data_IF_632404384882
#
_entry.id   IF_632404384882
#
_cell.length_a   1.000
_cell.length_b   1.000
_cell.length_c   1.000
_cell.angle_alpha   90.00
_cell.angle_beta   90.00
_cell.angle_gamma   90.00
#
_symmetry.space_group_name_H-M   'P 1'
#
loop_
_entity.id
_entity.type
_entity.pdbx_description
1 polymer ?
#
# COMPACT_ATOMS: atom_id res chain seq x y z
N UNK A 1 -5.48 -18.45 -8.74
CA UNK A 1 -6.83 -19.22 -8.59
C UNK A 1 -7.66 -17.83 -9.41
N UNK A 2 -8.54 -18.38 -10.19
CA UNK A 2 -9.55 -17.46 -11.10
C UNK A 2 -10.47 -16.85 -9.72
N UNK A 3 -10.53 -15.23 -9.73
CA UNK A 3 -11.20 -14.49 -8.71
C UNK A 3 -12.89 -14.33 -9.61
N UNK A 4 -13.54 -14.69 -8.30
CA UNK A 4 -14.90 -14.83 -8.17
C UNK A 4 -15.48 -16.47 -8.31
N UNK A 5 -14.29 -17.54 -8.20
CA UNK A 5 -14.51 -18.64 -8.09
C UNK A 5 -14.87 -19.12 -6.71
N UNK A 6 -15.50 -20.27 -6.51
CA UNK A 6 -15.89 -20.98 -5.00
C UNK A 6 -14.88 -20.85 -4.26
N UNK A 7 -13.86 -21.22 -5.13
CA UNK A 7 -12.63 -21.55 -3.95
C UNK A 7 -12.01 -20.23 -3.49
N UNK A 8 -12.12 -19.38 -4.22
CA UNK A 8 -11.61 -17.47 -3.87
C UNK A 8 -12.34 -16.87 -3.11
N UNK A 9 -13.76 -17.38 -3.31
CA UNK A 9 -14.80 -16.96 -2.97
C UNK A 9 -15.00 -17.72 -0.79
N UNK A 10 -14.12 -19.05 -0.86
CA UNK A 10 -14.22 -19.61 0.46
C UNK A 10 -12.94 -19.04 1.21
N UNK A 11 -12.16 -18.99 0.71
CA UNK A 11 -10.45 -18.60 0.99
C UNK A 11 -10.79 -16.56 1.57
N UNK A 12 -11.64 -15.81 0.85
CA UNK A 12 -11.63 -14.88 1.37
C UNK A 12 -12.58 -14.83 2.54
N UNK A 13 -13.42 -15.55 2.55
CA UNK A 13 -14.47 -15.63 4.25
C UNK A 13 -13.57 -16.34 5.20
N UNK A 14 -12.75 -17.18 4.70
CA UNK A 14 -12.01 -17.99 5.93
C UNK A 14 -10.77 -16.74 6.29
N UNK A 15 -10.45 -16.04 5.59
CA UNK A 15 -9.56 -14.79 6.01
C UNK A 15 -10.03 -13.61 6.70
N UNK A 16 -11.39 -13.17 6.38
CA UNK A 16 -12.21 -12.55 7.20
C UNK A 16 -12.28 -13.19 8.53
N UNK A 17 -12.96 -14.47 8.98
CA UNK A 17 -12.78 -15.04 10.19
C UNK A 17 -12.06 -14.99 10.97
N UNK A 18 -10.99 -14.95 10.28
CA UNK A 18 -9.20 -15.55 11.04
C UNK A 18 -8.52 -13.57 11.58
N UNK A 19 -9.41 -12.67 10.53
CA UNK A 19 -8.69 -11.88 10.69
C UNK A 19 -9.97 -10.95 12.25
N UNK A 20 -10.83 -11.16 11.93
CA UNK A 20 -12.08 -11.12 12.65
C UNK A 20 -11.94 -11.22 14.28
N UNK A 21 -11.36 -12.75 14.38
CA UNK A 21 -10.87 -12.80 15.75
C UNK A 21 -9.52 -12.27 16.27
N UNK A 22 -8.60 -11.99 15.09
CA UNK A 22 -7.20 -11.21 15.11
C UNK A 22 -7.64 -9.87 15.65
N UNK A 23 -8.74 -9.73 14.95
CA UNK A 23 -8.84 -7.76 15.10
C UNK A 23 -9.17 -7.36 16.72
N UNK A 24 -10.13 -8.08 16.98
CA UNK A 24 -10.89 -8.48 18.16
C UNK A 24 -9.94 -8.70 19.23
N UNK A 25 -9.05 -9.56 19.28
CA UNK A 25 -8.02 -9.31 20.48
C UNK A 25 -6.95 -8.68 20.14
N UNK A 26 -5.91 -8.16 19.24
CA UNK A 26 -5.60 -6.66 19.19
C UNK A 26 -6.07 -5.96 19.80
N UNK A 27 -7.81 -5.41 19.74
CA UNK A 27 -7.97 -4.61 20.10
C UNK A 27 -7.94 -4.19 21.84
N UNK A 28 -7.99 -5.64 22.92
CA UNK A 28 -7.59 -5.85 23.94
C UNK A 28 -6.06 -5.18 24.22
N UNK A 29 -5.28 -5.05 23.54
CA UNK A 29 -4.17 -4.69 23.59
C UNK A 29 -3.88 -3.34 23.06
N UNK A 30 -4.27 -2.81 22.40
CA UNK A 30 -4.08 -1.39 22.26
C UNK A 30 -3.74 -1.86 20.48
N UNK A 31 -3.57 -2.52 20.25
CA UNK A 31 -2.63 -3.07 18.93
C UNK A 31 -3.56 -3.01 17.55
N UNK A 32 -3.76 -1.92 16.08
CA UNK A 32 -4.44 -1.99 15.28
C UNK A 32 -3.58 -3.19 14.38
N UNK A 33 -4.40 -3.70 13.62
CA UNK A 33 -4.20 -4.84 12.28
C UNK A 33 -4.58 -3.97 11.77
N UNK A 34 -3.53 -4.07 10.26
CA UNK A 34 -3.72 -3.38 9.38
C UNK A 34 -3.33 -4.56 8.45
N UNK A 35 -4.39 -4.39 7.07
CA UNK A 35 -4.38 -4.93 6.21
C UNK A 35 -3.64 -4.10 4.54
N UNK A 36 -3.02 -4.69 3.89
CA UNK A 36 -2.19 -4.04 2.68
C UNK A 36 -2.29 -5.15 1.35
N UNK A 37 -2.75 -3.80 0.15
CA UNK A 37 -3.01 -4.37 -0.73
C UNK A 37 -1.57 -5.34 -1.52
N UNK A 38 -2.07 -6.25 -2.26
CA UNK A 38 -0.44 -6.92 -2.25
C UNK A 38 -1.00 -7.46 -3.71
N UNK A 39 0.44 -7.22 -4.55
CA UNK A 39 1.20 -7.14 -5.75
C UNK A 39 0.52 -8.52 -6.44
N UNK A 40 0.19 -9.54 -5.68
CA UNK A 40 0.20 -11.29 -6.57
C UNK A 40 -1.88 -11.54 -6.76
N UNK A 41 -2.18 -11.33 -7.99
CA UNK A 41 -3.41 -11.59 -8.06
C UNK A 41 -4.05 -12.76 -7.42
N UNK A 42 -3.51 -13.62 -7.16
CA UNK A 42 -3.85 -14.63 -6.62
C UNK A 42 -4.52 -14.55 -4.89
N UNK A 43 -3.71 -13.56 -4.51
CA UNK A 43 -4.32 -13.05 -3.09
C UNK A 43 -5.71 -12.47 -3.33
N UNK A 44 -6.80 -12.93 -2.32
CA UNK A 44 -8.11 -12.09 -2.61
C UNK A 44 -8.26 -10.64 -2.18
N UNK A 45 -7.11 -10.07 -1.57
CA UNK A 45 -7.02 -8.70 -1.48
C UNK A 45 -6.25 -8.09 -2.50
N UNK A 46 -5.84 -8.41 -3.44
CA UNK A 46 -4.86 -7.72 -4.69
C UNK A 46 -4.76 -6.85 -5.05
N UNK A 47 -6.28 -6.49 -5.16
CA UNK A 47 -6.98 -5.18 -5.83
C UNK A 47 -7.83 -4.48 -4.95
N UNK A 48 -8.17 -3.19 -5.33
CA UNK A 48 -8.63 -1.90 -4.68
C UNK A 48 -10.08 -2.27 -4.05
N UNK A 49 -10.89 -3.38 -4.91
CA UNK A 49 -12.30 -3.80 -4.40
C UNK A 49 -12.37 -4.91 -3.60
N UNK A 50 -11.03 -5.66 -3.46
CA UNK A 50 -11.39 -6.81 -2.69
C UNK A 50 -10.72 -6.59 -1.18
N UNK A 51 -9.63 -5.72 -1.53
CA UNK A 51 -9.16 -5.14 -0.15
C UNK A 51 -9.93 -4.22 0.56
N UNK A 52 -11.01 -3.66 -0.43
CA UNK A 52 -12.15 -2.93 0.32
C UNK A 52 -13.43 -3.48 0.94
N UNK A 53 -13.56 -4.56 0.56
CA UNK A 53 -14.66 -5.76 1.55
C UNK A 53 -14.30 -6.40 2.63
N UNK A 54 -12.75 -6.60 2.56
CA UNK A 54 -11.91 -6.94 3.88
C UNK A 54 -12.20 -5.39 4.78
N UNK A 55 -12.08 -4.75 4.45
CA UNK A 55 -12.70 -3.09 5.36
C UNK A 55 -13.97 -3.32 5.87
N UNK A 56 -14.57 -3.87 5.16
CA UNK A 56 -16.23 -3.44 4.98
C UNK A 56 -16.64 -5.10 5.98
N UNK A 57 -16.19 -6.00 5.71
CA UNK A 57 -16.39 -7.15 6.31
C UNK A 57 -15.89 -8.06 7.77
N UNK A 58 -14.45 -6.94 7.80
CA UNK A 58 -14.08 -7.14 9.75
C UNK A 58 -13.98 -6.24 10.15
N UNK A 59 -14.54 -5.58 11.13
CA UNK A 59 -14.33 -5.42 12.45
C UNK A 59 -13.32 -4.56 12.76
N UNK A 60 -12.73 -3.56 13.05
CA UNK A 60 -11.62 -3.11 13.86
C UNK A 60 -10.36 -3.36 12.44
N UNK A 61 -10.52 -3.83 11.81
CA UNK A 61 -8.90 -3.78 10.39
C UNK A 61 -9.32 -2.82 10.19
N UNK A 62 -8.11 -2.21 9.67
CA UNK A 62 -7.41 -1.05 9.21
C UNK A 62 -6.68 -1.43 7.63
N UNK A 63 -6.39 -0.29 7.11
CA UNK A 63 -5.51 0.09 5.91
C UNK A 63 -4.37 0.10 5.88
N UNK A 64 -3.16 -0.42 5.79
CA UNK A 64 -1.71 -0.60 5.38
C UNK A 64 -1.72 0.07 4.17
N UNK A 65 -1.86 1.32 4.03
CA UNK A 65 -1.60 2.09 2.62
C UNK A 65 -0.31 2.00 1.48
N UNK A 66 -0.24 1.33 1.09
CA UNK A 66 1.09 1.09 0.14
C UNK A 66 0.39 2.12 -1.39
N UNK A 67 1.57 3.11 -1.70
CA UNK A 67 1.21 4.27 -2.85
C UNK A 67 1.72 3.69 -4.14
N UNK A 68 2.60 2.61 -4.38
CA UNK A 68 2.61 1.88 -5.35
C UNK A 68 2.36 0.60 -5.41
N UNK A 69 1.78 -0.03 -4.99
CA UNK A 69 1.05 -1.91 -4.87
C UNK A 69 -0.07 -1.34 -5.82
N UNK A 70 -0.91 -0.48 -6.15
CA UNK A 70 -2.37 -0.36 -6.73
C UNK A 70 -1.56 -0.54 -8.04
N UNK A 71 -0.50 -0.03 -8.94
CA UNK A 71 0.09 -0.13 -10.05
C UNK A 71 0.68 -1.13 -10.79
N UNK A 72 0.48 -2.35 -10.28
CA UNK A 72 0.68 -3.45 -10.50
C UNK A 72 -0.52 -4.25 -11.35
N UNK A 73 -1.69 -3.96 -10.57
CA UNK A 73 -2.55 -4.23 -11.42
C UNK A 73 -3.33 -2.90 -12.22
N UNK A 74 -2.91 -2.03 -12.74
CA UNK A 74 -3.08 -1.12 -13.45
C UNK A 74 -4.63 0.09 -12.70
N UNK A 75 -4.37 0.06 -11.71
CA UNK A 75 -5.30 0.52 -10.84
C UNK A 75 -4.88 1.58 -10.29
N UNK A 76 -5.44 3.27 -10.44
CA UNK A 76 -5.33 4.55 -10.09
C UNK A 76 -4.88 4.59 -8.81
N UNK A 77 -3.73 4.62 -8.17
CA UNK A 77 -3.24 4.61 -7.17
C UNK A 77 -4.10 5.99 -6.15
N UNK A 78 -4.34 7.33 -6.84
CA UNK A 78 -5.11 8.64 -6.41
C UNK A 78 -6.06 8.00 -6.10
N UNK A 79 -6.77 7.09 -7.13
CA UNK A 79 -8.38 6.90 -6.82
C UNK A 79 -8.22 6.03 -5.63
N UNK A 80 -7.64 4.83 -5.58
CA UNK A 80 -7.38 3.98 -4.46
C UNK A 80 -7.19 4.87 -2.82
N UNK A 81 -6.24 5.59 -2.82
CA UNK A 81 -5.83 6.68 -1.91
C UNK A 81 -7.18 7.37 -1.36
N UNK A 82 -8.09 8.15 -2.44
CA UNK A 82 -9.14 8.64 -2.08
C UNK A 82 -9.98 7.88 -1.85
N UNK A 83 -10.70 6.27 -2.18
CA UNK A 83 -11.29 5.23 -1.25
C UNK A 83 -10.62 4.81 -0.17
N UNK A 84 -9.42 4.48 0.02
CA UNK A 84 -9.13 3.88 1.93
C UNK A 84 -8.75 4.63 2.43
N UNK A 85 -9.10 6.31 1.84
CA UNK A 85 -8.28 7.17 3.29
C UNK A 85 -8.89 7.33 4.11
N UNK A 86 -10.04 6.95 4.68
CA UNK A 86 -11.18 6.48 6.20
C UNK A 86 -10.02 5.44 6.96
N UNK A 87 -10.18 4.87 6.10
CA UNK A 87 -9.24 3.31 6.64
C UNK A 87 -8.03 3.40 6.94
N UNK A 88 -7.14 4.46 6.40
CA UNK A 88 -5.33 4.44 6.66
C UNK A 88 -5.22 4.87 8.26
N UNK A 89 -4.18 3.55 8.12
CA UNK A 89 -3.66 3.62 9.63
C UNK A 89 -2.20 3.53 9.59
N UNK A 90 -1.67 3.15 8.54
CA UNK A 90 -0.21 3.06 8.54
C UNK A 90 0.16 3.52 6.46
N UNK A 91 1.44 3.95 6.35
CA UNK A 91 1.51 3.98 4.83
C UNK A 91 3.12 3.40 4.47
N UNK A 92 3.21 2.94 3.93
CA UNK A 92 4.16 2.04 3.15
C UNK A 92 4.28 3.14 1.61
N UNK A 93 5.32 4.13 1.93
CA UNK A 93 5.78 4.86 0.60
C UNK A 93 6.52 4.51 -0.70
N UNK A 94 5.89 3.82 -1.92
CA UNK A 94 6.61 3.10 -2.50
C UNK A 94 6.54 3.95 -3.61
N UNK A 95 7.58 4.09 -4.73
CA UNK A 95 7.05 5.15 -5.69
C UNK A 95 7.50 4.35 -6.85
N UNK A 96 7.51 4.52 -8.01
CA UNK A 96 7.40 3.98 -9.82
C UNK A 96 8.10 5.13 -10.46
N UNK A 97 8.60 4.89 -11.06
CA UNK A 97 9.48 5.30 -12.72
C UNK A 97 8.95 4.36 -13.34
N UNK A 98 7.99 5.67 -14.33
CA UNK A 98 7.90 4.82 -15.56
C UNK A 98 8.77 4.72 -16.62
N UNK A 99 9.99 5.30 -16.22
CA UNK A 99 11.03 5.92 -17.52
C UNK A 99 11.88 4.80 -17.30
N UNK A 100 12.88 3.85 -18.13
CA UNK A 100 13.67 2.88 -17.73
C UNK A 100 14.89 3.53 -16.79
N UNK A 101 15.30 2.80 -16.00
CA UNK A 101 16.74 3.07 -15.35
C UNK A 101 17.24 1.67 -15.32
N UNK A 102 18.47 1.49 -14.52
CA UNK A 102 19.30 0.54 -14.11
C UNK A 102 18.99 -0.47 -13.09
N UNK A 103 17.76 -0.03 -12.06
CA UNK A 103 17.08 -1.20 -11.32
C UNK A 103 16.16 -2.03 -11.70
N UNK A 104 16.16 -3.14 -11.80
CA UNK A 104 15.14 -4.38 -11.63
C UNK A 104 13.70 -3.97 -11.79
N UNK A 105 12.67 -4.00 -12.29
CA UNK A 105 11.55 -3.34 -12.94
C UNK A 105 10.66 -4.61 -12.57
N UNK A 106 9.56 -4.24 -11.60
CA UNK A 106 8.24 -4.99 -11.63
C UNK A 106 7.75 -4.50 -12.76
N UNK A 107 6.87 -5.90 -13.32
CA UNK A 107 6.26 -5.86 -14.26
C UNK A 107 4.47 -6.30 -13.57
N UNK A 108 3.45 -5.31 -14.75
CA UNK A 108 2.39 -5.13 -14.00
C UNK A 108 1.63 -6.30 -14.97
N UNK A 109 0.38 -6.37 -14.43
CA UNK A 109 -0.67 -7.15 -15.46
C UNK A 109 -1.26 -6.72 -16.85
N UNK A 110 -0.90 -5.71 -17.06
CA UNK A 110 -0.88 -5.06 -18.52
C UNK A 110 0.64 -5.22 -19.36
N UNK A 111 1.76 -6.06 -18.34
CA UNK A 111 2.73 -6.12 -19.13
C UNK A 111 3.25 -4.80 -19.09
N UNK A 112 3.45 -3.33 -18.41
CA UNK A 112 4.44 -2.44 -18.33
C UNK A 112 5.34 -2.29 -17.16
N UNK A 113 6.53 -2.21 -17.67
CA UNK A 113 7.64 -2.34 -16.47
C UNK A 113 7.68 -0.64 -15.91
N UNK A 114 7.65 -1.31 -14.31
CA UNK A 114 7.29 -0.13 -13.00
C UNK A 114 8.78 -0.44 -12.53
N UNK A 115 9.87 1.22 -12.84
CA UNK A 115 11.13 1.16 -12.31
C UNK A 115 11.33 1.78 -10.77
N UNK A 116 12.32 1.12 -10.01
CA UNK A 116 12.36 1.49 -8.84
C UNK A 116 13.20 2.56 -8.63
N UNK A 117 12.58 3.54 -7.73
CA UNK A 117 12.72 4.78 -7.41
C UNK A 117 12.90 5.17 -5.79
N UNK A 118 13.98 6.19 -5.72
CA UNK A 118 13.15 6.53 -4.00
C UNK A 118 12.17 7.48 -4.21
N UNK A 119 11.43 7.21 -3.11
CA UNK A 119 10.20 8.10 -2.80
C UNK A 119 10.20 9.45 -3.06
N UNK A 120 9.49 9.95 -3.96
CA UNK A 120 9.65 11.25 -4.40
C UNK A 120 10.00 11.79 -5.54
N UNK A 121 11.06 11.06 -6.22
CA UNK A 121 11.53 10.94 -7.57
C UNK A 121 10.40 10.11 -8.99
N UNK A 122 9.53 9.80 -8.31
CA UNK A 122 9.07 8.81 -9.23
C UNK A 122 7.38 9.81 -10.16
N UNK A 123 6.78 8.97 -10.25
CA UNK A 123 5.85 9.10 -10.97
C UNK A 123 4.32 9.39 -10.09
N UNK A 124 4.77 9.56 -8.68
CA UNK A 124 3.59 9.43 -8.00
C UNK A 124 2.99 9.70 -6.99
N UNK A 125 2.12 11.32 -6.72
CA UNK A 125 2.10 12.08 -6.11
C UNK A 125 2.17 12.07 -4.79
N UNK A 126 3.35 11.35 -4.21
CA UNK A 126 2.90 10.88 -2.76
C UNK A 126 3.36 11.53 -1.28
N UNK A 127 3.80 13.06 -1.99
CA UNK A 127 3.88 14.42 -1.23
C UNK A 127 2.29 14.73 -0.98
N UNK A 128 1.85 14.82 -1.86
CA UNK A 128 0.29 15.54 -2.07
C UNK A 128 -0.66 14.35 -1.03
N UNK A 129 -0.31 13.04 -0.93
CA UNK A 129 -1.15 11.93 -0.44
C UNK A 129 -0.81 12.18 1.27
N UNK A 130 0.56 12.59 1.41
CA UNK A 130 0.74 12.65 2.73
C UNK A 130 0.36 13.71 3.32
N UNK A 131 0.47 15.30 2.67
CA UNK A 131 -0.08 16.20 3.07
C UNK A 131 -1.79 16.27 3.27
N UNK A 132 -2.20 15.61 2.49
CA UNK A 132 -3.88 15.52 2.86
C UNK A 132 -3.96 14.52 3.66
N UNK A 133 -3.03 13.53 4.29
CA UNK A 133 -3.35 12.51 5.49
C UNK A 133 -3.12 13.56 6.70
N UNK A 134 -2.22 14.40 6.69
CA UNK A 134 -1.52 15.43 8.11
C UNK A 134 -2.58 16.07 7.78
N UNK A 135 -3.43 16.74 6.96
CA UNK A 135 -4.24 17.97 7.35
C UNK A 135 -5.52 17.08 7.82
N UNK A 136 -5.82 15.66 7.63
CA UNK A 136 -7.01 15.54 8.18
C UNK A 136 -6.47 14.79 9.86
N UNK A 137 -5.43 14.84 10.27
CA UNK A 137 -5.19 14.73 11.52
C UNK A 137 -4.74 13.58 11.62
N UNK A 138 -4.00 12.16 10.50
CA UNK A 138 -2.97 11.17 10.55
C UNK A 138 -2.37 11.33 11.72
N UNK A 139 -2.13 10.26 12.39
CA UNK A 139 -0.68 10.87 13.38
C UNK A 139 0.37 9.24 13.21
N UNK A 140 -0.17 8.35 11.73
CA UNK A 140 0.42 6.86 12.01
C UNK A 140 1.65 7.61 11.19
N UNK A 141 2.23 5.93 10.68
CA UNK A 141 3.46 6.15 9.96
C UNK A 141 3.85 6.51 9.13
N UNK A 142 4.80 6.89 7.87
CA UNK A 142 5.15 6.79 6.93
C UNK A 142 6.46 6.29 6.67
N UNK A 143 6.44 4.76 6.19
CA UNK A 143 7.37 3.99 5.68
C UNK A 143 8.13 3.91 4.51
N UNK A 144 9.32 4.36 4.10
CA UNK A 144 9.91 4.29 3.02
C UNK A 144 10.05 2.67 2.45
N UNK A 145 9.59 2.22 1.48
CA UNK A 145 9.35 1.53 0.52
C UNK A 145 10.06 0.92 -0.58
N UNK A 146 11.14 -0.04 -1.12
CA UNK A 146 11.44 0.02 -2.77
C UNK A 146 12.39 -1.29 -2.29
N UNK A 147 12.23 -1.66 -3.99
CA UNK A 147 12.52 -2.90 -4.39
C UNK A 147 13.39 -2.95 -5.95
N UNK A 148 14.48 -3.70 -5.75
CA UNK A 148 14.96 -3.35 -7.38
C UNK A 148 15.90 -2.70 -7.25
N UNK A 149 16.36 -1.60 -6.41
CA UNK A 149 17.01 -0.39 -6.73
C UNK A 149 18.60 -0.97 -7.05
N UNK A 150 19.63 -0.19 -7.53
CA UNK A 150 20.87 -1.02 -7.67
C UNK A 150 21.93 -0.16 -6.21
N UNK A 151 21.03 0.78 -5.97
CA UNK A 151 21.90 1.89 -5.21
C UNK A 151 20.97 1.75 -3.86
N UNK A 152 20.50 0.58 -3.24
CA UNK A 152 19.59 0.52 -2.14
C UNK A 152 19.79 1.77 -1.39
N UNK A 153 20.98 1.77 -0.90
CA UNK A 153 21.58 2.65 0.51
C UNK A 153 20.91 4.28 0.45
N UNK A 154 21.27 4.30 -1.00
CA UNK A 154 21.40 5.84 -1.83
C UNK A 154 19.47 6.00 -1.56
N UNK A 155 19.20 5.22 -2.25
CA UNK A 155 17.82 5.68 -2.43
C UNK A 155 16.59 5.49 -0.83
N UNK A 156 17.01 4.74 -0.32
CA UNK A 156 16.71 4.71 1.14
C UNK A 156 17.37 6.26 1.76
N UNK A 157 18.64 6.59 1.50
CA UNK A 157 19.00 8.10 2.23
C UNK A 157 18.10 9.22 1.72
N UNK A 158 17.63 8.97 0.23
CA UNK A 158 17.30 10.23 -0.34
C UNK A 158 15.30 10.39 -0.41
N UNK A 159 14.67 8.78 0.13
CA UNK A 159 13.76 8.20 0.95
C UNK A 159 13.47 9.17 2.26
N UNK A 160 14.33 9.04 3.03
CA UNK A 160 14.32 9.19 4.27
C UNK A 160 14.41 11.22 4.61
N UNK A 161 15.42 11.46 3.28
CA UNK A 161 15.39 12.83 3.36
C UNK A 161 14.18 13.84 2.88
N UNK A 162 13.48 12.96 1.80
CA UNK A 162 11.78 13.65 1.33
C UNK A 162 11.11 12.99 2.63
N UNK A 163 11.00 12.40 3.12
CA UNK A 163 9.92 12.27 3.99
C UNK A 163 10.10 13.04 4.82
N UNK A 164 10.80 13.57 5.44
CA UNK A 164 11.61 14.37 6.90
C UNK A 164 11.32 15.53 6.03
N UNK A 165 11.39 15.92 5.28
CA UNK A 165 11.31 16.90 4.35
C UNK A 165 9.29 17.13 4.30
N UNK A 166 8.81 16.60 3.72
CA UNK A 166 7.55 16.45 3.63
C UNK A 166 6.69 16.76 5.22
N UNK A 167 7.43 15.91 6.44
CA UNK A 167 7.12 16.13 7.41
C UNK A 167 7.64 17.44 8.57
N UNK A 168 8.35 17.74 7.79
CA UNK A 168 8.59 19.49 8.17
C UNK A 168 9.60 19.02 9.65
N UNK A 169 10.83 18.09 9.34
CA UNK A 169 11.42 17.91 10.46
C UNK A 169 12.65 18.03 9.55
N UNK A 170 13.69 18.50 10.45
CA UNK A 170 15.32 18.82 10.09
C UNK A 170 15.99 17.95 10.14
#
# INVERSE_FOLDING_TARGET
MVRGSAKHEARRLRMAASLTELTTEAEKHGITVVMEEFDNLTAPYSRADELMWFMRHVPGLRCGFDTGNFLYNEEDAVKSFSLFRPYIASVHCKDRAFTENAGSPCVTVANRKLYPVAVGDGNLPIEKMMRVLLDSGYTGSFAAEHFGSIEQLKCMERSAAFLKRVLGEK
#
